data_IF_486797770888
#
_entry.id   IF_486797770888
#
_cell.length_a   1.000
_cell.length_b   1.000
_cell.length_c   1.000
_cell.angle_alpha   90.00
_cell.angle_beta   90.00
_cell.angle_gamma   90.00
#
_symmetry.space_group_name_H-M   'P 1'
#
loop_
_entity.id
_entity.type
_entity.pdbx_description
1 polymer ?
#
# COMPACT_ATOMS: atom_id res chain seq x y z
N UNK A 1 -2.24 42.60 4.37
CA UNK A 1 -2.35 41.29 3.29
C UNK A 1 -1.91 40.46 4.17
N UNK A 2 -2.40 39.37 4.15
CA UNK A 2 -1.70 38.33 5.13
C UNK A 2 -1.59 37.24 4.07
N UNK A 3 -0.07 36.70 4.14
CA UNK A 3 0.16 35.49 3.03
C UNK A 3 0.26 34.49 4.45
N UNK A 4 -0.66 34.01 4.44
CA UNK A 4 -0.70 32.38 5.21
C UNK A 4 0.02 31.79 4.73
N UNK A 5 0.98 31.09 4.65
CA UNK A 5 1.62 30.18 3.94
C UNK A 5 0.54 28.98 3.78
N UNK A 6 0.44 29.07 2.08
CA UNK A 6 -0.33 28.13 2.27
C UNK A 6 0.52 26.78 2.03
N UNK A 7 0.59 26.06 3.01
CA UNK A 7 0.58 24.66 3.41
C UNK A 7 -0.46 24.32 1.89
N UNK A 8 -0.17 23.83 0.90
CA UNK A 8 -1.01 23.11 -0.13
C UNK A 8 -0.85 21.59 0.57
N UNK A 9 -1.32 21.54 1.45
CA UNK A 9 -1.44 20.28 2.30
C UNK A 9 -2.63 19.69 1.06
N UNK A 10 -1.67 18.88 0.17
CA UNK A 10 -2.39 18.35 -0.72
C UNK A 10 -3.17 17.15 -0.46
N UNK A 11 -4.56 17.12 -0.35
CA UNK A 11 -5.66 16.81 0.24
C UNK A 11 -5.84 15.38 -0.29
N UNK A 12 -4.79 14.18 0.37
CA UNK A 12 -4.63 13.05 -0.26
C UNK A 12 -6.08 11.98 0.08
N UNK A 13 -6.47 11.17 -0.59
CA UNK A 13 -7.05 9.92 -0.48
C UNK A 13 -6.38 8.82 -0.39
N UNK A 14 -5.99 8.33 0.98
CA UNK A 14 -5.19 7.13 0.99
C UNK A 14 -5.92 6.07 1.28
N UNK A 15 -5.65 5.08 0.55
CA UNK A 15 -6.35 3.44 0.79
C UNK A 15 -4.76 2.63 1.26
N UNK A 16 -5.31 1.79 1.54
CA UNK A 16 -4.41 0.39 1.47
C UNK A 16 -4.61 -0.91 0.81
N UNK A 17 -3.84 -0.97 0.26
CA UNK A 17 -3.77 -2.39 -0.71
C UNK A 17 -3.08 -3.26 0.11
N UNK A 18 -3.82 -4.67 0.44
CA UNK A 18 -2.74 -5.72 0.81
C UNK A 18 -2.89 -6.97 -0.12
N UNK A 19 -1.69 -7.49 -0.22
CA UNK A 19 -1.18 -9.02 -0.70
C UNK A 19 -0.52 -9.82 -0.01
N UNK A 20 -1.59 -11.41 -0.20
CA UNK A 20 -1.30 -12.09 0.23
C UNK A 20 -0.11 -12.62 -0.47
N UNK A 21 0.80 -13.36 0.01
CA UNK A 21 2.04 -13.69 -0.89
C UNK A 21 2.59 -15.31 -0.53
N UNK A 22 2.79 -16.11 -0.94
CA UNK A 22 3.39 -17.39 -0.91
C UNK A 22 5.05 -17.84 -1.55
N UNK A 23 5.96 -17.09 -1.02
CA UNK A 23 7.40 -16.65 -1.81
C UNK A 23 7.48 -15.92 -2.68
N UNK A 24 7.35 -16.10 -4.01
CA UNK A 24 7.09 -14.56 -4.18
C UNK A 24 5.74 -14.49 -5.55
N UNK A 25 4.84 -15.83 -5.15
CA UNK A 25 3.59 -15.67 -6.04
C UNK A 25 2.89 -14.60 -5.13
N UNK A 26 1.50 -13.77 -5.91
CA UNK A 26 0.49 -13.07 -5.45
C UNK A 26 -0.57 -13.76 -5.16
N UNK A 27 -0.80 -14.82 -4.43
CA UNK A 27 -1.75 -15.58 -4.16
C UNK A 27 -3.49 -14.94 -3.76
N UNK A 28 -3.41 -13.91 -2.82
CA UNK A 28 -4.51 -13.33 -2.87
C UNK A 28 -4.53 -11.75 -2.71
N UNK A 29 -5.12 -11.04 -3.05
CA UNK A 29 -4.95 -8.97 -3.12
C UNK A 29 -6.70 -8.71 -2.35
N UNK A 30 -6.40 -7.66 -1.51
CA UNK A 30 -7.54 -7.10 -0.99
C UNK A 30 -7.17 -5.65 -1.10
N UNK A 31 -8.19 -4.47 -0.96
CA UNK A 31 -7.41 -3.02 -0.49
C UNK A 31 -9.00 -2.54 0.03
N UNK A 32 -8.59 -1.28 1.19
CA UNK A 32 -10.00 -0.82 1.84
C UNK A 32 -10.30 0.40 0.73
N UNK A 33 -11.54 0.91 1.37
CA UNK A 33 -12.13 2.07 0.71
C UNK A 33 -11.22 3.22 0.96
N UNK A 34 -10.93 4.30 -0.40
CA UNK A 34 -10.23 5.83 0.05
C UNK A 34 -10.50 6.15 1.59
N UNK A 35 -10.05 6.66 2.38
CA UNK A 35 -10.29 7.72 3.42
C UNK A 35 -10.63 9.14 2.51
N UNK A 36 -11.94 9.73 3.10
CA UNK A 36 -11.30 11.02 2.67
C UNK A 36 -10.35 12.29 3.48
N UNK A 37 -9.65 12.60 2.33
CA UNK A 37 -8.95 13.97 2.30
C UNK A 37 -8.01 14.38 3.56
N UNK A 38 -7.53 13.52 4.11
CA UNK A 38 -6.67 12.89 5.09
C UNK A 38 -5.12 12.36 5.24
N UNK A 39 -4.31 12.83 5.84
CA UNK A 39 -2.90 12.57 6.42
C UNK A 39 -2.84 11.62 7.86
N UNK A 40 -3.98 11.33 7.94
CA UNK A 40 -4.14 10.28 9.45
C UNK A 40 -5.28 9.20 9.23
N UNK A 41 -5.30 8.57 8.25
CA UNK A 41 -6.75 8.03 7.91
C UNK A 41 -6.92 6.64 8.86
N UNK A 42 -8.36 6.99 9.31
CA UNK A 42 -8.89 5.45 9.84
C UNK A 42 -9.70 5.00 8.90
N UNK A 43 -9.26 3.75 8.78
CA UNK A 43 -9.69 2.92 7.64
C UNK A 43 -10.94 1.94 8.50
N UNK A 44 -10.79 1.58 9.65
CA UNK A 44 -11.48 0.47 10.30
C UNK A 44 -12.54 -1.06 9.29
N UNK A 45 -11.52 -1.32 8.79
CA UNK A 45 -12.16 -2.36 7.55
C UNK A 45 -11.15 -3.84 7.66
N UNK A 46 -12.03 -4.72 8.06
CA UNK A 46 -11.41 -6.09 8.10
C UNK A 46 -11.17 -6.26 6.17
N UNK A 47 -10.34 -7.23 6.20
CA UNK A 47 -9.91 -7.57 5.19
C UNK A 47 -9.70 -9.35 5.50
N UNK A 48 -10.24 -10.31 4.66
CA UNK A 48 -10.29 -11.93 5.30
C UNK A 48 -9.55 -12.28 3.83
N UNK A 49 -8.73 -13.40 4.35
CA UNK A 49 -8.02 -13.91 3.36
C UNK A 49 -8.30 -15.81 4.03
N UNK A 50 -9.01 -16.49 3.10
CA UNK A 50 -9.82 -18.01 3.65
C UNK A 50 -8.22 -18.96 3.68
N UNK A 51 -6.95 -18.35 3.18
CA UNK A 51 -5.64 -19.29 3.11
C UNK A 51 -4.76 -19.74 4.05
N UNK A 52 -4.22 -20.79 4.37
CA UNK A 52 -3.50 -20.84 5.65
C UNK A 52 -2.31 -19.41 6.36
N UNK A 53 -2.01 -18.96 7.35
CA UNK A 53 -1.43 -17.73 7.24
C UNK A 53 0.36 -18.63 7.16
N UNK A 54 0.40 -20.14 7.06
CA UNK A 54 1.35 -20.69 7.15
C UNK A 54 2.54 -20.32 5.91
N UNK A 55 3.53 -19.85 6.06
CA UNK A 55 4.78 -19.40 4.91
C UNK A 55 4.21 -18.29 3.85
N UNK A 56 3.53 -17.80 4.54
CA UNK A 56 2.92 -16.59 3.70
C UNK A 56 3.45 -15.14 4.37
N UNK A 57 3.66 -14.53 3.42
CA UNK A 57 3.81 -12.73 3.14
C UNK A 57 2.30 -11.86 3.45
N UNK A 58 2.42 -10.96 4.70
CA UNK A 58 1.64 -9.63 4.13
C UNK A 58 1.94 -8.84 3.41
N UNK A 59 1.92 -8.31 2.86
CA UNK A 59 2.62 -7.11 1.77
C UNK A 59 1.43 -6.03 1.82
N UNK A 60 1.56 -4.85 2.94
CA UNK A 60 0.44 -4.10 2.80
C UNK A 60 1.27 -2.41 2.09
N UNK A 61 0.91 -2.27 1.40
CA UNK A 61 1.34 -1.00 0.10
C UNK A 61 0.16 0.32 0.80
N UNK A 62 0.71 1.41 1.59
CA UNK A 62 -0.12 2.61 1.38
C UNK A 62 0.21 3.50 0.22
N UNK A 63 -1.32 3.28 -0.51
CA UNK A 63 -1.70 4.23 -1.74
C UNK A 63 -2.63 5.59 -1.53
N UNK A 64 -2.17 6.22 -2.20
CA UNK A 64 -3.30 7.64 -2.06
C UNK A 64 -3.55 8.25 -3.83
N UNK A 65 -4.67 8.81 -3.25
CA UNK A 65 -5.26 9.73 -5.04
C UNK A 65 -5.33 10.90 -4.93
N UNK A 66 -4.66 11.35 -5.75
CA UNK A 66 -4.37 13.13 -5.76
C UNK A 66 -6.08 13.95 -6.16
N UNK A 67 -6.91 13.31 -5.39
CA UNK A 67 -7.87 13.75 -5.33
C UNK A 67 -8.94 13.49 -6.62
N UNK A 68 -9.16 14.60 -7.66
CA UNK A 68 -9.76 14.96 -8.92
C UNK A 68 -8.95 14.43 -10.04
N UNK A 69 -7.10 14.28 -10.11
CA UNK A 69 -6.35 13.55 -10.54
C UNK A 69 -6.34 12.21 -10.51
N UNK A 70 -6.64 11.27 -11.33
CA UNK A 70 -6.18 9.77 -11.75
C UNK A 70 -4.34 9.74 -11.74
N UNK A 71 -4.09 10.39 -10.28
CA UNK A 71 -2.61 10.08 -10.49
C UNK A 71 -2.85 9.70 -8.93
N UNK A 72 -2.07 8.53 -8.79
CA UNK A 72 -1.56 7.52 -7.68
C UNK A 72 -0.12 8.23 -6.75
N UNK A 73 -0.20 8.36 -5.65
CA UNK A 73 0.99 8.09 -4.45
C UNK A 73 1.26 7.05 -4.15
N UNK A 74 2.36 6.81 -4.19
CA UNK A 74 2.67 5.57 -3.29
C UNK A 74 3.31 6.48 -1.96
N UNK A 75 2.93 5.76 -0.94
CA UNK A 75 3.11 6.73 0.58
C UNK A 75 3.61 5.46 1.20
N UNK A 76 4.01 4.52 1.23
CA UNK A 76 4.93 3.50 1.68
C UNK A 76 4.46 1.97 1.46
N UNK A 77 5.35 0.54 2.09
CA UNK A 77 5.00 -0.58 2.09
C UNK A 77 5.94 -1.45 2.98
N UNK A 78 5.23 -2.46 3.49
CA UNK A 78 5.57 -3.19 4.83
C UNK A 78 5.37 -4.65 4.05
N UNK A 79 6.58 -5.39 4.65
CA UNK A 79 5.97 -6.92 4.48
C UNK A 79 6.07 -7.46 6.05
N UNK A 80 5.00 -7.95 6.29
CA UNK A 80 4.80 -8.73 7.60
C UNK A 80 5.19 -11.03 7.36
N UNK A 81 5.52 -11.28 7.42
CA UNK A 81 6.08 -12.62 7.47
C UNK A 81 4.76 -13.17 8.61
N UNK A 82 3.90 -14.01 8.06
CA UNK A 82 3.06 -14.54 9.12
C UNK A 82 3.41 -15.51 10.35
N UNK A 83 4.67 -16.11 9.68
CA UNK A 83 5.30 -17.30 10.42
C UNK A 83 6.10 -16.47 11.72
N UNK A 84 6.56 -15.33 11.66
CA UNK A 84 6.93 -14.56 12.95
C UNK A 84 5.74 -13.84 13.81
N UNK A 85 5.06 -14.29 13.87
CA UNK A 85 3.59 -13.99 14.54
C UNK A 85 3.17 -15.25 14.96
N UNK A 86 2.59 -14.91 16.63
CA UNK A 86 2.19 -15.78 17.37
C UNK A 86 0.78 -15.94 17.26
N UNK A 87 0.60 -16.48 16.31
CA UNK A 87 -1.25 -16.56 15.82
C UNK A 87 -2.25 -17.13 16.61
N UNK A 88 -2.63 -16.60 17.59
CA UNK A 88 -3.43 -17.80 18.39
C UNK A 88 -5.30 -17.23 18.66
N UNK A 89 -5.88 -17.31 19.46
CA UNK A 89 -7.27 -16.93 19.07
C UNK A 89 -7.37 -15.40 19.53
N UNK A 90 -6.49 -14.61 20.25
CA UNK A 90 -6.71 -13.21 20.40
C UNK A 90 -5.95 -12.66 19.02
N UNK A 91 -6.54 -11.84 18.69
CA UNK A 91 -6.23 -10.65 17.76
C UNK A 91 -4.55 -9.87 17.58
N UNK A 92 -3.60 -9.79 16.76
CA UNK A 92 -2.51 -9.43 17.41
C UNK A 92 -2.63 -7.93 16.86
N UNK A 93 -2.01 -6.98 17.38
CA UNK A 93 -2.49 -5.86 17.39
C UNK A 93 -1.05 -5.27 17.41
N UNK A 94 -0.59 -4.19 16.38
CA UNK A 94 0.73 -3.55 16.55
C UNK A 94 0.59 -2.44 15.54
N UNK A 95 2.20 -1.59 15.55
CA UNK A 95 2.27 -0.25 14.97
C UNK A 95 3.67 -0.84 13.99
N UNK A 96 3.02 -1.35 12.42
CA UNK A 96 3.96 -1.41 11.66
C UNK A 96 5.15 0.06 10.95
N UNK A 97 6.09 0.04 10.99
CA UNK A 97 6.92 0.92 10.28
C UNK A 97 6.57 0.88 8.21
N UNK A 98 6.58 2.03 7.90
CA UNK A 98 6.47 1.96 6.18
C UNK A 98 7.77 2.37 5.51
N UNK A 99 8.17 1.75 4.95
CA UNK A 99 9.56 1.84 3.95
C UNK A 99 9.36 2.54 2.80
N UNK A 100 10.01 2.80 2.16
CA UNK A 100 10.11 3.09 0.50
C UNK A 100 10.03 2.02 -0.28
N UNK A 101 9.74 1.83 -1.24
CA UNK A 101 9.85 0.71 -2.77
C UNK A 101 11.49 0.38 -2.68
N UNK A 102 12.21 1.02 -2.56
CA UNK A 102 13.27 0.80 -3.01
C UNK A 102 14.41 0.19 -1.77
N UNK A 103 13.28 0.36 -0.45
CA UNK A 103 14.30 -0.68 0.73
C UNK A 103 13.39 -2.11 0.84
N UNK A 104 12.89 -2.22 -0.11
CA UNK A 104 12.59 -4.13 -0.22
C UNK A 104 12.89 -4.65 -1.47
N UNK A 105 14.30 -4.71 -1.34
CA UNK A 105 15.61 -5.42 -2.10
C UNK A 105 15.48 -6.36 -1.84
N UNK A 106 14.22 -7.39 -2.44
CA UNK A 106 14.56 -8.83 -3.11
C UNK A 106 13.02 -9.35 -3.26
N UNK A 107 12.08 -8.61 -3.39
CA UNK A 107 10.74 -8.88 -3.43
C UNK A 107 9.63 -7.85 -4.55
N UNK A 108 10.51 -8.07 -5.34
CA UNK A 108 9.62 -7.42 -6.87
C UNK A 108 8.94 -8.36 -7.17
N UNK A 109 7.02 -8.45 -7.32
CA UNK A 109 6.26 -8.83 -8.10
C UNK A 109 6.42 -8.12 -9.34
N UNK A 110 6.57 -9.31 -10.22
CA UNK A 110 6.74 -8.72 -11.79
C UNK A 110 5.49 -7.92 -12.23
N UNK A 111 5.17 -6.63 -12.06
CA UNK A 111 4.22 -5.83 -12.45
C UNK A 111 4.55 -5.61 -14.15
N UNK A 112 3.97 -6.70 -14.58
CA UNK A 112 3.48 -6.11 -15.75
C UNK A 112 2.11 -5.30 -15.62
N UNK A 113 2.57 -4.48 -17.20
CA UNK A 113 1.68 -3.22 -16.99
C UNK A 113 2.34 -1.84 -17.07
N UNK A 114 3.57 -1.39 -17.73
CA UNK A 114 4.00 -0.10 -17.44
C UNK A 114 4.73 0.26 -18.71
N UNK A 115 4.39 -0.20 -19.81
CA UNK A 115 4.92 0.43 -20.96
C UNK A 115 3.45 0.81 -21.34
N UNK A 116 3.90 2.50 -21.25
CA UNK A 116 3.48 3.56 -21.98
C UNK A 116 4.10 4.42 -21.89
N UNK A 117 4.22 5.24 -22.87
CA UNK A 117 4.70 6.61 -23.42
C UNK A 117 5.93 6.62 -22.97
N UNK A 118 6.85 6.55 -23.64
CA UNK A 118 8.05 7.71 -24.42
C UNK A 118 9.09 7.28 -25.38
N UNK A 119 8.40 7.32 -26.58
CA UNK A 119 9.01 7.39 -27.45
C UNK A 119 8.04 7.37 -28.77
N UNK A 120 7.90 8.56 -29.76
CA UNK A 120 8.79 9.09 -30.52
C UNK A 120 8.92 10.31 -30.28
N UNK A 121 9.67 11.42 -30.55
CA UNK A 121 9.73 12.38 -31.11
C UNK A 121 10.94 12.52 -31.71
N UNK A 122 11.12 12.13 -32.90
CA UNK A 122 11.84 12.30 -33.95
C UNK A 122 11.72 13.48 -35.15
N UNK A 123 12.48 14.65 -35.56
CA UNK A 123 12.49 15.65 -36.38
C UNK A 123 13.09 14.82 -37.37
#
# INVERSE_FOLDING_TARGET
>A
MIFSSIHLRLILAPYVKVYLLEGKQCIGKAKTRSARRTNSPIFQQHIVFSETPRKKILQITVMADYGRMERKAFLGIVQIRLDDLELGPEPIIGWYKLYYNSSLVGTEPVHKDSETSLGEMKQ
#
